data_IF_515470093079
#
_entry.id   IF_515470093079
#
_cell.length_a   1.000
_cell.length_b   1.000
_cell.length_c   1.000
_cell.angle_alpha   90.00
_cell.angle_beta   90.00
_cell.angle_gamma   90.00
#
_symmetry.space_group_name_H-M   'P 1'
#
loop_
_entity.id
_entity.type
_entity.pdbx_description
1 polymer ?
#
# COMPACT_ATOMS: atom_id res chain seq x y z
N UNK A 1 48.46 -43.19 -47.85
CA UNK A 1 48.34 -41.63 -47.65
C UNK A 1 46.79 -41.13 -47.28
N UNK A 2 47.12 -41.16 -46.06
CA UNK A 2 45.49 -40.72 -45.36
C UNK A 2 44.71 -39.76 -45.68
N UNK A 3 43.59 -39.61 -46.66
CA UNK A 3 42.91 -38.64 -46.89
C UNK A 3 41.76 -37.82 -45.89
N UNK A 4 42.65 -36.57 -45.52
CA UNK A 4 41.42 -35.44 -44.55
C UNK A 4 40.08 -35.40 -44.73
N UNK A 5 39.37 -36.20 -43.89
CA UNK A 5 37.50 -36.45 -43.93
C UNK A 5 36.78 -35.30 -43.96
N UNK A 6 37.53 -33.81 -42.48
CA UNK A 6 36.91 -33.29 -42.01
C UNK A 6 37.72 -32.27 -42.21
N UNK A 7 36.63 -30.99 -43.06
CA UNK A 7 36.92 -29.55 -43.33
C UNK A 7 36.93 -29.07 -42.09
N UNK A 8 37.80 -27.87 -41.79
CA UNK A 8 37.70 -27.13 -40.75
C UNK A 8 37.28 -25.70 -40.71
N UNK A 9 35.61 -25.35 -39.86
CA UNK A 9 35.11 -24.47 -40.39
C UNK A 9 35.94 -23.53 -39.76
N UNK A 10 35.59 -21.71 -40.81
CA UNK A 10 36.20 -20.47 -41.16
C UNK A 10 35.33 -20.10 -40.14
N UNK A 11 36.30 -19.02 -39.25
CA UNK A 11 35.55 -18.35 -37.95
C UNK A 11 34.91 -18.54 -36.88
N UNK A 12 35.55 -20.14 -36.44
CA UNK A 12 35.43 -20.85 -34.96
C UNK A 12 35.54 -20.36 -34.10
N UNK A 13 34.78 -19.48 -33.16
CA UNK A 13 35.05 -18.81 -31.79
C UNK A 13 34.80 -19.83 -30.64
N UNK A 14 35.59 -19.12 -29.57
CA UNK A 14 35.44 -19.68 -28.38
C UNK A 14 33.46 -19.71 -27.70
N UNK A 15 33.17 -20.47 -27.08
CA UNK A 15 31.84 -20.37 -26.68
C UNK A 15 31.60 -19.03 -25.84
N UNK A 16 31.42 -17.95 -25.16
CA UNK A 16 31.34 -17.09 -24.68
C UNK A 16 29.96 -17.14 -24.34
N UNK A 17 29.87 -16.54 -22.86
CA UNK A 17 28.36 -16.49 -22.62
C UNK A 17 27.85 -15.21 -23.18
N UNK A 18 26.27 -15.29 -23.98
CA UNK A 18 25.68 -14.13 -24.57
C UNK A 18 24.69 -13.13 -23.60
N UNK A 19 24.83 -12.13 -24.37
CA UNK A 19 24.10 -10.87 -23.75
C UNK A 19 22.59 -11.69 -23.23
N UNK A 20 22.19 -12.02 -24.31
CA UNK A 20 20.87 -13.17 -23.65
C UNK A 20 20.84 -14.42 -22.91
N UNK A 21 21.46 -14.95 -22.08
CA UNK A 21 21.94 -15.94 -21.59
C UNK A 21 20.81 -15.74 -20.44
N UNK A 22 19.73 -16.80 -19.75
CA UNK A 22 19.07 -16.87 -18.93
C UNK A 22 19.18 -16.78 -17.57
N UNK A 23 20.68 -17.53 -17.34
CA UNK A 23 21.53 -17.71 -15.93
C UNK A 23 22.28 -16.37 -15.51
N UNK A 24 21.50 -15.21 -16.38
CA UNK A 24 21.80 -13.32 -16.14
C UNK A 24 20.71 -13.32 -15.06
N UNK A 25 21.00 -12.69 -14.28
CA UNK A 25 20.63 -11.81 -13.18
C UNK A 25 19.62 -10.62 -13.76
N UNK A 26 20.39 -10.04 -14.44
CA UNK A 26 19.53 -8.72 -15.25
C UNK A 26 18.56 -9.84 -16.46
N UNK A 27 18.43 -10.59 -16.91
CA UNK A 27 17.71 -11.68 -17.60
C UNK A 27 16.85 -12.20 -16.88
N UNK A 28 17.03 -12.71 -15.62
CA UNK A 28 16.12 -13.36 -15.05
C UNK A 28 15.05 -12.49 -14.36
N UNK A 29 15.79 -11.45 -13.44
CA UNK A 29 15.03 -9.82 -13.42
C UNK A 29 13.96 -9.52 -14.54
N UNK A 30 14.46 -9.18 -15.44
CA UNK A 30 13.41 -9.02 -16.75
C UNK A 30 12.26 -10.20 -16.95
N UNK A 31 12.54 -11.23 -17.14
CA UNK A 31 11.54 -12.30 -16.83
C UNK A 31 10.54 -12.21 -15.43
N UNK A 32 11.32 -11.74 -14.56
CA UNK A 32 10.06 -11.90 -13.27
C UNK A 32 9.49 -10.42 -13.61
N UNK A 33 9.87 -9.57 -14.17
CA UNK A 33 9.25 -8.13 -14.21
C UNK A 33 8.46 -8.28 -15.49
N UNK A 34 8.75 -8.70 -16.49
CA UNK A 34 7.91 -9.29 -17.32
C UNK A 34 6.90 -10.37 -17.02
N UNK A 35 6.95 -10.98 -16.29
CA UNK A 35 5.71 -11.75 -15.64
C UNK A 35 4.61 -11.22 -14.79
N UNK A 36 5.50 -10.42 -13.83
CA UNK A 36 4.39 -9.36 -13.11
C UNK A 36 3.97 -8.37 -13.92
N UNK A 37 4.34 -8.00 -15.11
CA UNK A 37 3.57 -6.92 -15.98
C UNK A 37 2.77 -7.84 -16.96
N UNK A 38 2.63 -9.02 -17.31
CA UNK A 38 2.01 -10.18 -17.70
C UNK A 38 0.64 -10.13 -16.96
N UNK A 39 0.73 -10.05 -15.76
CA UNK A 39 -0.27 -10.43 -14.43
C UNK A 39 -1.17 -9.11 -14.33
N UNK A 40 -0.38 -8.12 -14.66
CA UNK A 40 -1.19 -6.69 -14.33
C UNK A 40 -1.82 -6.33 -15.86
N UNK A 41 -1.46 -6.76 -16.50
CA UNK A 41 -1.99 -6.39 -17.98
C UNK A 41 -2.92 -7.66 -18.16
N UNK A 42 -3.21 -8.80 -17.97
CA UNK A 42 -4.14 -9.87 -17.76
C UNK A 42 -4.96 -10.40 -16.99
N UNK A 43 -5.63 -9.46 -16.75
CA UNK A 43 -6.80 -9.72 -15.04
C UNK A 43 -7.65 -10.66 -15.84
N UNK A 44 -7.75 -11.60 -16.69
CA UNK A 44 -8.07 -12.42 -16.62
C UNK A 44 -8.07 -13.88 -16.14
N UNK A 45 -9.16 -14.93 -15.81
CA UNK A 45 -8.70 -16.45 -15.28
C UNK A 45 -7.95 -17.31 -15.99
N UNK A 46 -7.84 -16.80 -17.33
CA UNK A 46 -6.91 -17.30 -18.60
C UNK A 46 -6.10 -16.76 -19.27
N UNK A 47 -5.58 -15.64 -18.73
CA UNK A 47 -4.05 -14.90 -18.69
C UNK A 47 -4.18 -14.41 -20.28
N UNK A 48 -5.14 -14.35 -21.06
CA UNK A 48 -5.16 -14.09 -22.45
C UNK A 48 -5.87 -12.29 -22.71
N UNK A 49 -7.14 -11.75 -21.86
CA UNK A 49 -8.14 -10.76 -21.55
C UNK A 49 -7.53 -9.82 -21.45
N UNK A 50 -7.31 -8.66 -21.85
CA UNK A 50 -6.73 -7.09 -21.67
C UNK A 50 -7.75 -6.72 -20.83
N UNK A 51 -8.11 -6.79 -19.51
CA UNK A 51 -8.97 -6.11 -18.67
C UNK A 51 -8.30 -4.46 -18.87
N UNK A 52 -9.33 -3.55 -19.88
CA UNK A 52 -8.83 -1.87 -19.11
C UNK A 52 -10.14 -1.30 -17.91
N UNK A 53 -9.63 -1.81 -16.79
CA UNK A 53 -9.72 -1.11 -15.38
C UNK A 53 -10.54 0.37 -15.42
N UNK A 54 -11.81 0.78 -15.74
CA UNK A 54 -12.08 1.76 -16.08
C UNK A 54 -13.07 2.20 -14.58
N UNK A 55 -12.73 2.56 -13.66
CA UNK A 55 -13.47 2.77 -12.47
C UNK A 55 -14.86 3.40 -12.48
N UNK A 56 -15.79 2.87 -12.23
CA UNK A 56 -17.22 3.38 -12.43
C UNK A 56 -17.45 4.31 -11.20
N UNK A 57 -18.03 5.11 -11.17
CA UNK A 57 -18.47 6.78 -10.80
C UNK A 57 -19.28 5.42 -8.92
N UNK A 58 -19.26 6.06 -8.21
CA UNK A 58 -20.06 5.28 -7.14
C UNK A 58 -21.29 6.33 -6.99
N UNK A 59 -22.78 5.62 -7.54
CA UNK A 59 -23.54 5.95 -7.36
C UNK A 59 -24.24 6.91 -6.21
N UNK A 60 -23.56 7.02 -4.88
CA UNK A 60 -23.73 7.44 -3.37
C UNK A 60 -23.06 8.70 -3.22
N UNK A 61 -22.51 9.44 -4.63
CA UNK A 61 -22.40 10.84 -4.77
C UNK A 61 -23.67 11.78 -4.49
N UNK A 62 -25.18 11.16 -4.95
CA UNK A 62 -26.33 11.97 -4.99
C UNK A 62 -26.95 12.12 -3.89
N UNK A 63 -26.73 11.83 -2.13
CA UNK A 63 -26.93 11.64 -0.98
C UNK A 63 -26.14 11.55 0.10
N UNK A 64 -25.93 12.86 0.39
CA UNK A 64 -24.33 12.96 1.42
C UNK A 64 -24.97 12.16 2.75
N UNK A 65 -24.50 11.15 2.93
CA UNK A 65 -23.75 10.85 4.71
C UNK A 65 -22.93 11.27 4.82
N UNK A 66 -22.03 11.90 5.49
CA UNK A 66 -21.08 12.47 6.01
C UNK A 66 -20.26 11.66 6.76
N UNK A 67 -19.14 10.94 6.87
CA UNK A 67 -18.66 10.17 7.86
C UNK A 67 -17.60 10.70 8.05
N UNK A 68 -16.78 10.98 8.90
CA UNK A 68 -15.56 11.56 9.12
C UNK A 68 -14.51 10.83 9.72
N UNK A 69 -13.45 10.49 8.83
CA UNK A 69 -12.28 9.37 8.96
C UNK A 69 -11.52 10.48 9.81
N UNK A 70 -10.95 10.53 11.38
CA UNK A 70 -10.18 10.73 12.57
C UNK A 70 -8.32 10.78 11.74
N UNK A 71 -7.24 11.56 11.65
CA UNK A 71 -5.97 11.38 11.66
C UNK A 71 -5.59 11.48 13.17
N UNK A 72 -4.04 11.00 13.50
CA UNK A 72 -3.48 10.83 14.46
C UNK A 72 -3.22 12.46 14.40
N UNK A 73 -2.88 13.38 13.20
CA UNK A 73 -1.97 14.81 13.75
C UNK A 73 -3.74 15.64 14.02
N UNK A 74 -4.71 14.92 13.60
CA UNK A 74 -5.85 15.82 13.97
C UNK A 74 -6.21 15.48 15.77
N UNK A 75 -6.44 14.59 16.30
CA UNK A 75 -6.01 14.46 17.53
C UNK A 75 -5.52 14.92 18.30
N UNK A 76 -4.17 14.76 18.22
CA UNK A 76 -3.15 15.23 18.73
C UNK A 76 -3.19 16.79 18.96
N UNK A 77 -3.69 17.75 17.50
CA UNK A 77 -4.09 18.57 17.49
C UNK A 77 -4.73 19.56 18.35
N UNK A 78 -6.27 18.86 18.42
CA UNK A 78 -7.50 18.77 18.96
C UNK A 78 -7.23 19.00 20.53
N UNK A 79 -6.28 18.11 21.19
CA UNK A 79 -6.14 17.98 22.84
C UNK A 79 -5.15 18.76 22.54
N UNK A 80 -3.98 19.82 21.75
CA UNK A 80 -3.34 20.66 22.36
C UNK A 80 -3.93 22.20 22.46
N UNK A 81 -4.87 21.91 21.32
CA UNK A 81 -5.92 23.56 21.34
C UNK A 81 -6.62 23.13 22.22
N UNK A 82 -6.90 22.37 23.52
CA UNK A 82 -8.10 21.34 24.24
C UNK A 82 -9.69 21.80 23.36
N UNK A 83 -9.46 21.15 22.75
CA UNK A 83 -11.03 20.98 21.79
C UNK A 83 -11.80 19.57 21.88
N UNK A 84 -12.42 19.61 22.53
CA UNK A 84 -13.30 18.12 22.29
C UNK A 84 -14.00 17.98 21.07
N UNK A 85 -13.31 16.95 19.92
CA UNK A 85 -13.25 16.92 18.83
C UNK A 85 -14.58 16.72 18.77
N UNK A 86 -15.88 15.58 19.10
CA UNK A 86 -17.11 15.80 18.62
C UNK A 86 -17.84 16.91 18.32
N UNK A 87 -17.45 17.83 19.78
CA UNK A 87 -18.30 19.01 19.49
C UNK A 87 -17.92 20.28 18.96
N UNK A 88 -16.48 20.62 18.54
CA UNK A 88 -16.18 21.18 17.90
C UNK A 88 -16.11 20.27 16.05
N UNK A 89 -16.85 19.54 15.89
CA UNK A 89 -17.53 19.02 14.67
C UNK A 89 -18.26 19.41 14.41
N UNK A 90 -19.20 18.71 15.26
CA UNK A 90 -20.85 20.22 14.93
C UNK A 90 -20.86 21.14 14.77
N UNK A 91 -20.00 22.05 15.84
CA UNK A 91 -19.68 23.30 15.67
C UNK A 91 -19.42 23.94 14.33
N UNK A 92 -18.44 23.38 13.52
CA UNK A 92 -17.58 23.50 12.42
C UNK A 92 -18.49 23.18 11.01
N UNK A 93 -19.95 22.08 11.37
CA UNK A 93 -20.43 21.05 10.12
C UNK A 93 -21.49 21.44 10.18
N UNK A 94 -22.14 22.08 11.33
CA UNK A 94 -23.54 22.28 11.76
C UNK A 94 -24.84 20.84 11.55
N UNK A 95 -23.70 20.10 11.55
CA UNK A 95 -24.52 18.86 11.61
C UNK A 95 -23.99 17.74 12.64
N UNK A 96 -25.05 16.39 12.85
CA UNK A 96 -24.45 15.24 13.49
C UNK A 96 -23.54 14.72 12.94
N UNK A 97 -22.35 14.75 13.46
CA UNK A 97 -21.00 13.72 13.28
C UNK A 97 -20.55 12.71 14.04
N UNK A 98 -20.40 11.57 13.57
CA UNK A 98 -19.84 10.15 13.99
C UNK A 98 -18.67 9.99 13.81
N UNK A 99 -17.49 10.24 14.78
CA UNK A 99 -15.91 10.36 14.20
C UNK A 99 -15.64 8.56 14.47
N UNK A 100 -15.21 8.59 13.09
CA UNK A 100 -14.60 7.20 12.57
C UNK A 100 -13.01 7.43 13.20
N UNK A 101 -12.71 5.70 14.03
CA UNK A 101 -11.25 5.94 14.14
C UNK A 101 -10.69 4.60 14.31
N UNK A 102 -9.63 4.39 13.30
CA UNK A 102 -9.17 2.76 12.02
C UNK A 102 -8.36 2.51 13.32
N UNK A 103 -7.40 1.22 12.82
CA UNK A 103 -7.18 0.44 13.82
C UNK A 103 -5.61 1.03 14.10
N UNK A 104 -5.24 1.32 12.27
CA UNK A 104 -3.72 1.81 12.18
C UNK A 104 -3.72 2.87 13.13
N UNK A 105 -4.48 3.78 12.98
CA UNK A 105 -4.36 5.41 13.48
C UNK A 105 -4.27 5.40 15.27
N UNK A 106 -4.76 4.54 15.96
CA UNK A 106 -4.59 3.92 16.86
C UNK A 106 -3.39 3.64 17.28
N UNK A 107 -2.54 2.35 16.53
CA UNK A 107 -1.08 1.87 16.89
C UNK A 107 -0.19 2.74 16.68
N UNK A 108 -0.47 3.88 15.11
CA UNK A 108 0.30 5.34 15.29
C UNK A 108 0.14 5.71 16.98
N UNK A 109 -0.69 6.27 17.34
CA UNK A 109 -0.69 6.63 18.79
C UNK A 109 0.08 6.05 19.83
N UNK A 110 -0.29 4.87 20.26
CA UNK A 110 0.37 4.07 21.07
C UNK A 110 1.90 4.09 20.85
N UNK A 111 2.60 4.47 19.38
CA UNK A 111 3.78 4.02 19.10
C UNK A 111 4.64 5.66 19.13
N UNK A 112 4.21 6.50 19.15
CA UNK A 112 4.64 7.66 19.58
C UNK A 112 4.99 7.73 21.37
N UNK A 113 4.26 6.93 21.77
CA UNK A 113 5.15 6.61 23.66
C UNK A 113 4.45 7.25 24.51
N UNK A 114 4.17 7.40 25.69
CA UNK A 114 3.63 8.13 26.93
C UNK A 114 3.13 9.76 26.88
N UNK A 115 4.06 10.41 25.99
CA UNK A 115 3.44 11.50 26.04
C UNK A 115 2.39 11.84 25.45
N UNK A 116 1.61 10.96 24.37
CA UNK A 116 0.29 11.18 23.87
C UNK A 116 -0.71 10.23 24.48
N UNK A 117 -0.65 9.74 25.77
CA UNK A 117 -1.10 9.01 26.64
C UNK A 117 -2.97 9.77 26.61
N UNK A 118 -2.84 10.99 26.74
CA UNK A 118 -3.95 11.73 26.42
C UNK A 118 -5.08 11.38 25.08
N UNK A 119 -3.90 11.64 23.63
CA UNK A 119 -4.75 11.75 22.71
C UNK A 119 -5.37 10.09 22.86
N UNK A 120 -4.41 8.97 23.19
CA UNK A 120 -4.89 8.03 22.90
C UNK A 120 -5.98 7.03 23.93
N UNK A 121 -6.02 8.32 25.13
CA UNK A 121 -7.48 8.41 25.87
C UNK A 121 -8.96 8.92 24.68
N UNK A 122 -8.22 10.01 24.23
CA UNK A 122 -9.28 10.92 24.11
C UNK A 122 -10.04 9.69 22.65
N UNK A 123 -8.95 9.18 21.74
CA UNK A 123 -8.87 8.12 20.64
C UNK A 123 -9.54 6.94 21.15
N UNK A 124 -9.89 6.39 22.66
CA UNK A 124 -10.58 5.07 22.65
C UNK A 124 -11.98 5.25 23.16
N UNK A 125 -12.25 6.79 23.05
CA UNK A 125 -13.88 7.17 23.45
C UNK A 125 -14.65 6.14 22.70
N UNK A 126 -16.16 5.15 23.73
CA UNK A 126 -16.92 4.36 23.63
C UNK A 126 -17.75 5.50 22.33
N UNK A 127 -17.87 6.93 22.62
CA UNK A 127 -18.92 7.37 21.84
C UNK A 127 -18.53 7.53 19.71
N UNK A 128 -16.54 6.96 20.10
CA UNK A 128 -16.47 6.80 18.27
C UNK A 128 -16.59 5.38 17.58
N UNK A 129 -16.65 5.34 16.14
CA UNK A 129 -16.47 4.19 15.83
C UNK A 129 -15.25 3.87 15.31
N UNK A 130 -14.91 2.34 15.53
CA UNK A 130 -13.89 1.71 14.93
C UNK A 130 -13.94 1.05 14.20
N UNK A 131 -12.65 1.56 12.96
CA UNK A 131 -13.39 0.66 11.79
C UNK A 131 -11.83 -0.29 11.78
N UNK A 132 -12.04 -1.88 11.58
CA UNK A 132 -10.83 -2.43 11.54
C UNK A 132 -10.17 -2.30 10.05
N UNK A 133 -8.85 -2.24 9.95
CA UNK A 133 -8.02 -2.31 8.99
C UNK A 133 -7.22 -3.38 8.80
N UNK A 134 -7.59 -4.05 6.94
CA UNK A 134 -7.02 -5.19 6.84
C UNK A 134 -6.08 -4.88 5.98
N UNK A 135 -5.17 -4.13 6.22
CA UNK A 135 -3.46 -3.60 5.92
C UNK A 135 -2.24 -4.38 6.30
N UNK A 136 -1.28 -4.72 5.86
CA UNK A 136 0.02 -5.41 6.64
C UNK A 136 1.17 -4.49 6.89
N UNK A 137 0.92 -3.76 8.29
CA UNK A 137 1.51 -2.85 9.32
C UNK A 137 0.73 -1.68 9.06
N UNK A 138 1.06 -1.11 9.77
CA UNK A 138 0.92 0.57 10.28
C UNK A 138 1.54 1.14 9.53
N UNK A 139 0.16 2.25 8.32
CA UNK A 139 0.28 3.22 7.70
C UNK A 139 1.31 4.57 7.86
N UNK A 140 2.22 4.51 8.32
CA UNK A 140 2.81 6.03 8.12
C UNK A 140 3.22 6.70 7.21
N UNK A 141 1.97 7.61 7.32
CA UNK A 141 2.20 8.64 6.42
C UNK A 141 3.43 10.04 6.59
N UNK A 142 4.79 9.27 6.49
CA UNK A 142 5.81 9.86 6.04
C UNK A 142 6.40 10.33 5.06
N UNK A 143 6.03 12.17 5.13
CA UNK A 143 6.33 12.62 3.52
C UNK A 143 7.14 11.89 1.99
N UNK A 144 6.03 11.23 1.71
CA UNK A 144 6.47 10.70 0.08
C UNK A 144 6.98 9.68 0.30
N UNK A 145 7.08 8.21 1.38
CA UNK A 145 7.32 7.12 1.80
C UNK A 145 6.28 6.57 2.51
N UNK A 146 5.24 5.57 2.52
CA UNK A 146 4.55 4.65 3.21
C UNK A 146 5.14 3.99 3.44
N UNK A 147 5.92 4.22 4.54
CA UNK A 147 7.26 3.50 5.60
C UNK A 147 6.11 2.55 5.89
N UNK A 148 6.09 0.57 5.58
CA UNK A 148 5.23 -0.15 6.44
C UNK A 148 5.83 -0.74 7.45
N UNK A 149 6.19 0.00 8.45
CA UNK A 149 6.49 -0.96 9.82
C UNK A 149 5.48 -2.12 10.04
N UNK A 150 6.40 -2.76 9.93
CA UNK A 150 5.49 -4.39 10.54
C UNK A 150 5.37 -4.13 11.97
N UNK A 151 3.87 -5.18 12.39
CA UNK A 151 3.57 -4.92 13.37
C UNK A 151 4.34 -6.48 13.93
N UNK A 152 4.90 -6.27 15.51
CA UNK A 152 5.43 -7.27 15.74
C UNK A 152 4.13 -8.40 15.63
N UNK A 153 4.19 -9.68 14.92
CA UNK A 153 3.08 -10.70 15.26
C UNK A 153 2.18 -10.54 14.03
N UNK A 154 2.43 -9.83 12.88
CA UNK A 154 1.97 -9.51 11.42
C UNK A 154 2.84 -10.65 10.61
N UNK A 155 2.61 -12.15 10.53
CA UNK A 155 3.28 -13.15 9.76
C UNK A 155 3.04 -12.26 8.28
#
# INVERSE_FOLDING_TARGET
>A
MGVQKKTRKFAEVKRIIGKKDGRRKENLKKEEDAIAKAKGARGGPDGETVVREIPQVPSQLFFQHNEILMDTSFINRSVQNKLEPLEAMMDCLYASCEPIVTDCILAELEKLGPKFRIALRVARDPRWTRLKCTHKGILKAGRGKYVIERLPGAE
#
